data_IF_226795461706
#
_entry.id   IF_226795461706
#
_cell.length_a   1.000
_cell.length_b   1.000
_cell.length_c   1.000
_cell.angle_alpha   90.00
_cell.angle_beta   90.00
_cell.angle_gamma   90.00
#
_symmetry.space_group_name_H-M   'P 1'
#
loop_
_entity.id
_entity.type
_entity.pdbx_description
1 polymer ?
#
# COMPACT_ATOMS: atom_id res chain seq x y z
N UNK A 1 32.33 -0.37 5.28
CA UNK A 1 31.62 -1.97 4.92
C UNK A 1 30.56 -1.99 5.95
N UNK A 2 29.19 -2.08 5.29
CA UNK A 2 27.96 -2.43 6.13
C UNK A 2 28.32 -3.46 7.21
N UNK A 3 27.88 -3.82 8.53
CA UNK A 3 28.12 -4.50 9.20
C UNK A 3 27.48 -5.67 8.95
N UNK A 4 28.51 -7.04 9.05
CA UNK A 4 28.40 -8.24 8.65
C UNK A 4 27.03 -8.90 10.05
N UNK A 5 27.06 -7.99 11.25
CA UNK A 5 25.93 -8.06 11.74
C UNK A 5 24.43 -7.65 11.73
N UNK A 6 24.21 -7.27 10.58
CA UNK A 6 22.75 -6.89 10.21
C UNK A 6 21.79 -8.39 9.45
N UNK A 7 22.37 -8.72 8.90
CA UNK A 7 22.08 -9.87 8.53
C UNK A 7 21.53 -10.79 9.41
N UNK A 8 22.16 -11.26 10.62
CA UNK A 8 21.82 -12.25 11.59
C UNK A 8 21.18 -11.22 12.86
N UNK A 9 21.04 -10.05 12.74
CA UNK A 9 19.54 -9.46 13.32
C UNK A 9 18.48 -9.91 12.48
N UNK A 10 18.65 -9.84 11.32
CA UNK A 10 17.29 -10.08 10.44
C UNK A 10 16.50 -11.01 10.90
N UNK A 11 17.50 -12.67 10.60
CA UNK A 11 17.58 -13.42 10.46
C UNK A 11 16.52 -14.16 12.07
N UNK A 12 16.91 -13.38 13.14
CA UNK A 12 16.84 -13.76 14.65
C UNK A 12 15.65 -12.83 14.77
N UNK A 13 15.27 -11.33 14.48
CA UNK A 13 13.72 -11.51 14.57
C UNK A 13 12.58 -12.06 13.65
N UNK A 14 13.49 -12.45 12.11
CA UNK A 14 11.99 -13.44 11.70
C UNK A 14 11.61 -14.43 12.12
N UNK A 15 13.07 -15.45 12.84
CA UNK A 15 13.01 -16.71 13.59
C UNK A 15 12.07 -16.42 14.71
N UNK A 16 12.41 -14.97 15.74
CA UNK A 16 11.94 -14.97 16.74
C UNK A 16 10.47 -14.79 16.43
N UNK A 17 9.82 -13.99 15.50
CA UNK A 17 8.64 -13.98 15.14
C UNK A 17 7.80 -15.04 14.37
N UNK A 18 8.44 -15.68 13.98
CA UNK A 18 7.60 -17.32 13.60
C UNK A 18 7.45 -18.16 14.67
N UNK A 19 7.91 -18.08 15.18
CA UNK A 19 8.06 -18.83 17.04
C UNK A 19 7.35 -18.09 17.75
N UNK A 20 6.73 -17.38 17.34
CA UNK A 20 5.77 -16.10 18.67
C UNK A 20 4.99 -16.63 17.67
N UNK A 21 4.35 -16.42 16.45
CA UNK A 21 3.14 -16.25 15.63
C UNK A 21 2.92 -17.93 15.68
N UNK A 22 3.58 -19.25 15.53
CA UNK A 22 3.41 -20.45 16.14
C UNK A 22 3.38 -20.65 17.43
N UNK A 23 3.09 -19.82 17.78
CA UNK A 23 3.11 -19.97 19.92
C UNK A 23 1.28 -19.91 19.54
N UNK A 24 1.20 -18.57 18.97
CA UNK A 24 -0.25 -17.41 18.99
C UNK A 24 -1.23 -18.97 18.42
N UNK A 25 -0.76 -19.81 17.30
CA UNK A 25 -1.53 -20.34 16.97
C UNK A 25 -1.61 -21.96 17.47
N UNK A 26 -0.86 -22.26 17.99
CA UNK A 26 -0.62 -23.70 19.22
C UNK A 26 -1.63 -23.29 20.31
N UNK A 27 -1.48 -22.14 20.87
CA UNK A 27 -2.44 -21.78 22.05
C UNK A 27 -3.72 -21.09 21.47
N UNK A 28 -4.15 -21.57 20.14
CA UNK A 28 -5.45 -21.16 19.89
C UNK A 28 -5.80 -20.08 20.12
N UNK A 29 -4.81 -19.02 20.22
CA UNK A 29 -5.36 -17.43 20.14
C UNK A 29 -5.82 -17.30 18.76
N UNK A 30 -7.40 -16.51 18.83
CA UNK A 30 -8.17 -16.38 17.93
C UNK A 30 -8.36 -14.70 17.26
N UNK A 31 -7.53 -13.60 17.99
CA UNK A 31 -7.92 -12.49 18.03
C UNK A 31 -6.94 -11.63 17.18
N UNK A 32 -7.31 -11.39 15.86
CA UNK A 32 -6.41 -11.01 14.47
C UNK A 32 -5.72 -9.66 15.39
N UNK A 33 -5.76 -8.84 16.22
CA UNK A 33 -5.41 -8.34 17.11
C UNK A 33 -3.68 -8.60 17.58
N UNK A 34 -3.90 -9.69 17.64
CA UNK A 34 -2.35 -10.30 18.66
C UNK A 34 -1.32 -10.53 17.38
N UNK A 35 -2.17 -11.08 16.27
CA UNK A 35 -1.02 -11.29 14.87
C UNK A 35 -0.52 -10.51 14.39
N UNK A 36 -1.08 -9.32 14.26
CA UNK A 36 -1.18 -8.07 13.59
C UNK A 36 -0.27 -7.35 14.22
N UNK A 37 -0.72 -6.47 15.39
CA UNK A 37 0.44 -6.32 16.34
C UNK A 37 1.98 -6.84 16.80
N UNK A 38 2.49 -7.78 16.70
CA UNK A 38 3.46 -8.24 16.86
C UNK A 38 4.14 -8.49 15.49
N UNK A 39 3.82 -8.70 14.33
CA UNK A 39 3.50 -8.68 12.92
C UNK A 39 4.42 -7.49 12.31
N UNK A 40 3.16 -6.61 12.91
CA UNK A 40 3.73 -4.28 12.24
C UNK A 40 5.02 -4.93 13.46
N UNK A 41 4.57 -4.99 14.79
CA UNK A 41 6.06 -3.96 15.66
C UNK A 41 7.40 -4.88 14.93
N UNK A 42 7.61 -6.02 14.66
CA UNK A 42 9.10 -6.54 13.89
C UNK A 42 8.94 -6.38 12.67
N UNK A 43 8.29 -5.81 11.79
CA UNK A 43 7.98 -5.20 10.26
C UNK A 43 8.56 -3.73 10.52
N UNK A 44 8.08 -2.97 11.28
CA UNK A 44 8.25 -1.46 11.68
C UNK A 44 9.54 -1.26 11.83
N UNK A 45 10.21 -2.10 12.75
CA UNK A 45 11.22 -2.10 13.61
C UNK A 45 12.57 -2.30 12.77
N UNK A 46 11.94 -3.90 11.65
CA UNK A 46 12.86 -3.90 10.45
C UNK A 46 12.99 -2.85 9.71
N UNK A 47 11.87 -2.30 9.34
CA UNK A 47 12.33 -1.25 8.24
C UNK A 47 12.65 0.07 7.88
N UNK A 48 12.67 0.09 9.73
CA UNK A 48 13.20 1.74 10.35
C UNK A 48 14.47 1.15 10.82
N UNK A 49 15.34 0.34 10.89
CA UNK A 49 16.78 0.34 11.42
C UNK A 49 17.77 0.84 10.72
N UNK A 50 18.17 1.79 11.60
CA UNK A 50 19.07 2.80 11.26
C UNK A 50 20.50 2.29 12.44
N UNK A 51 20.74 1.21 13.14
CA UNK A 51 21.72 1.18 13.81
C UNK A 51 22.02 2.12 15.03
N UNK A 52 21.33 3.09 15.09
CA UNK A 52 21.09 4.12 15.94
C UNK A 52 20.18 4.47 16.80
N UNK A 53 19.76 4.58 18.29
CA UNK A 53 18.72 5.15 18.90
C UNK A 53 17.94 3.56 19.34
N UNK A 54 18.53 2.79 19.36
CA UNK A 54 17.73 0.98 19.65
C UNK A 54 16.14 1.15 20.25
N UNK A 55 16.24 1.94 21.44
CA UNK A 55 15.34 1.83 22.29
C UNK A 55 14.42 3.29 22.19
N UNK A 56 14.57 4.39 21.54
CA UNK A 56 14.10 4.87 20.75
C UNK A 56 12.63 4.33 19.72
N UNK A 57 13.79 3.25 18.64
CA UNK A 57 13.23 2.39 17.88
C UNK A 57 12.33 1.64 18.04
N UNK A 58 12.72 0.60 19.12
CA UNK A 58 11.92 -0.36 19.89
C UNK A 58 10.78 0.44 20.30
N UNK A 59 10.68 1.31 21.23
CA UNK A 59 9.45 2.49 21.78
C UNK A 59 8.39 2.33 20.61
N UNK A 60 9.28 3.06 19.38
CA UNK A 60 7.77 4.06 18.67
C UNK A 60 7.54 2.89 17.81
N UNK A 61 8.67 1.91 17.27
CA UNK A 61 7.67 0.58 16.54
C UNK A 61 6.52 0.07 17.27
N UNK A 62 6.92 0.13 18.55
CA UNK A 62 5.60 -0.64 19.29
C UNK A 62 4.17 -0.05 19.48
N UNK A 63 4.94 1.59 19.79
CA UNK A 63 3.45 2.01 19.86
C UNK A 63 2.69 2.55 18.22
N UNK A 64 3.79 2.68 17.25
CA UNK A 64 2.77 2.53 15.98
C UNK A 64 2.19 1.36 15.29
N UNK A 65 2.72 0.17 15.83
CA UNK A 65 2.50 -0.93 15.89
C UNK A 65 0.78 -1.31 16.84
N UNK A 66 0.71 -0.87 17.47
CA UNK A 66 0.19 -0.54 18.23
C UNK A 66 -1.12 0.10 17.73
N UNK A 67 -1.05 1.19 17.40
CA UNK A 67 -1.89 2.32 16.75
C UNK A 67 -2.43 1.65 15.47
N UNK A 68 -1.82 0.85 14.77
CA UNK A 68 -2.05 0.59 13.63
C UNK A 68 -2.75 -0.82 13.26
N UNK A 69 -2.69 -1.49 14.69
CA UNK A 69 -3.33 -2.85 15.13
C UNK A 69 -4.73 -3.01 15.92
N UNK A 70 -4.55 -1.84 16.52
CA UNK A 70 -5.85 -1.12 17.45
C UNK A 70 -7.08 -1.92 16.68
N UNK A 71 -7.64 -1.30 15.79
CA UNK A 71 -8.86 -2.01 14.69
C UNK A 71 -9.22 -3.24 14.66
N UNK A 72 -8.11 -3.91 14.70
CA UNK A 72 -8.79 -5.65 14.59
C UNK A 72 -8.86 -5.91 15.98
N UNK A 73 -8.77 -4.90 16.93
CA UNK A 73 -9.19 -5.57 18.11
C UNK A 73 -10.53 -6.41 17.99
N UNK A 74 -11.43 -6.20 17.58
CA UNK A 74 -12.96 -6.77 17.49
C UNK A 74 -12.85 -8.25 16.76
N UNK A 75 -11.71 -8.05 15.79
CA UNK A 75 -11.74 -9.18 14.68
C UNK A 75 -11.67 -10.75 15.26
N UNK A 76 -11.67 -11.76 15.30
CA UNK A 76 -11.80 -12.84 15.30
C UNK A 76 -11.39 -13.97 14.45
N UNK A 77 -10.30 -14.68 14.00
CA UNK A 77 -10.02 -15.50 12.97
C UNK A 77 -10.96 -16.41 12.21
N UNK A 78 -11.77 -16.76 13.04
CA UNK A 78 -13.18 -17.65 12.79
C UNK A 78 -14.02 -16.53 11.91
N UNK A 79 -13.97 -15.48 11.55
CA UNK A 79 -14.75 -14.32 10.68
C UNK A 79 -16.20 -14.35 11.08
N UNK A 80 -16.57 -14.88 12.21
CA UNK A 80 -17.57 -14.77 12.92
C UNK A 80 -18.34 -13.18 13.51
N UNK A 81 -18.62 -12.37 12.37
CA UNK A 81 -19.01 -11.01 12.75
C UNK A 81 -19.94 -10.63 11.49
N UNK A 82 -21.06 -9.76 12.35
CA UNK A 82 -21.91 -9.57 11.89
C UNK A 82 -21.74 -8.80 10.76
N UNK A 83 -21.07 -8.01 10.67
CA UNK A 83 -20.14 -6.97 9.15
C UNK A 83 -19.27 -7.63 8.42
N UNK A 84 -19.50 -8.90 7.65
CA UNK A 84 -18.80 -9.42 6.70
C UNK A 84 -17.73 -8.40 5.91
N UNK A 85 -19.01 -7.47 4.95
CA UNK A 85 -18.48 -6.31 4.03
C UNK A 85 -17.84 -5.33 4.33
N UNK A 86 -17.77 -4.68 5.97
CA UNK A 86 -17.30 -4.07 6.33
C UNK A 86 -15.58 -3.93 6.91
N UNK A 87 -15.55 -5.43 7.24
CA UNK A 87 -14.71 -6.16 8.07
C UNK A 87 -13.29 -6.18 6.31
N UNK A 88 -14.10 -6.80 6.01
CA UNK A 88 -13.52 -7.38 4.03
C UNK A 88 -12.60 -5.89 3.61
N UNK A 89 -13.69 -4.96 3.39
CA UNK A 89 -13.35 -3.58 3.06
C UNK A 89 -11.91 -3.06 3.92
N UNK A 90 -12.17 -3.05 5.26
CA UNK A 90 -11.09 -2.53 6.00
C UNK A 90 -9.52 -3.29 5.83
N UNK A 91 -10.10 -4.65 5.76
CA UNK A 91 -8.90 -5.57 5.39
C UNK A 91 -8.13 -5.31 4.17
N UNK A 92 -9.10 -4.65 3.16
CA UNK A 92 -9.13 -4.45 1.95
C UNK A 92 -7.53 -3.18 1.48
N UNK A 93 -8.06 -2.10 2.76
CA UNK A 93 -7.62 -1.08 3.28
C UNK A 93 -6.45 -1.04 3.68
N UNK A 94 -6.31 -1.72 5.12
CA UNK A 94 -5.54 -2.35 5.82
C UNK A 94 -3.86 -2.04 5.35
N UNK A 95 -3.25 -2.72 4.39
CA UNK A 95 -2.35 -2.79 4.05
C UNK A 95 -1.66 -1.29 3.52
N UNK A 96 -2.22 -0.50 3.02
CA UNK A 96 -2.37 0.71 3.10
C UNK A 96 -1.66 1.87 4.36
N UNK A 97 -3.20 1.28 4.84
CA UNK A 97 -2.85 2.36 6.53
C UNK A 97 -2.13 1.78 6.54
N UNK A 98 -1.64 0.38 7.39
CA UNK A 98 0.02 0.18 7.63
C UNK A 98 1.34 0.98 6.87
N UNK A 99 1.10 0.62 5.61
CA UNK A 99 1.81 1.27 4.66
C UNK A 99 2.30 2.96 4.71
N UNK A 100 1.05 3.72 5.08
CA UNK A 100 1.36 5.32 5.11
C UNK A 100 1.86 5.29 6.58
N UNK A 101 1.47 4.57 7.75
CA UNK A 101 1.91 4.35 9.13
C UNK A 101 3.44 4.19 9.29
N UNK A 102 3.48 3.20 8.66
CA UNK A 102 5.20 2.98 8.07
C UNK A 102 6.14 4.42 7.63
N UNK A 103 5.47 5.25 6.54
CA UNK A 103 6.12 6.29 5.69
C UNK A 103 6.42 7.67 7.03
N UNK A 104 5.30 7.39 7.84
CA UNK A 104 5.53 8.16 8.93
C UNK A 104 6.69 8.22 10.48
N UNK A 105 6.40 6.90 10.59
CA UNK A 105 7.57 6.01 11.56
C UNK A 105 8.77 6.11 10.59
N UNK A 106 8.97 5.61 9.59
CA UNK A 106 10.49 5.69 8.97
C UNK A 106 10.70 6.87 8.89
N UNK A 107 10.00 8.49 8.66
CA UNK A 107 11.01 9.32 8.48
C UNK A 107 10.92 10.35 9.57
N UNK A 108 10.05 9.82 10.95
CA UNK A 108 10.65 10.47 11.84
C UNK A 108 12.52 9.57 12.60
N UNK A 109 12.57 8.47 12.10
CA UNK A 109 13.62 7.71 12.34
C UNK A 109 14.72 8.72 11.68
N UNK A 110 14.50 8.61 10.25
CA UNK A 110 15.49 9.12 9.45
C UNK A 110 15.70 10.84 9.70
N UNK A 111 15.01 11.33 9.91
CA UNK A 111 14.61 13.01 10.50
C UNK A 111 15.26 13.40 11.46
N UNK A 112 15.20 12.47 12.38
CA UNK A 112 15.63 12.47 14.06
C UNK A 112 14.73 13.98 14.66
N UNK A 113 13.57 14.27 14.30
CA UNK A 113 12.84 14.89 14.23
C UNK A 113 11.36 14.84 14.35
N UNK A 114 10.48 15.36 15.22
CA UNK A 114 9.50 15.83 15.14
C UNK A 114 8.76 15.82 13.88
N UNK A 115 9.22 16.92 13.32
CA UNK A 115 9.42 17.66 12.37
C UNK A 115 10.02 16.91 11.11
N UNK A 116 8.49 16.44 10.23
CA UNK A 116 9.08 15.31 9.12
C UNK A 116 8.94 15.67 7.80
N UNK A 117 9.95 15.52 7.17
CA UNK A 117 9.77 15.98 5.86
C UNK A 117 9.55 15.97 4.77
N UNK A 118 8.58 16.03 3.55
CA UNK A 118 8.28 15.29 2.54
C UNK A 118 9.45 14.22 1.75
N UNK A 119 10.21 15.15 1.88
CA UNK A 119 11.57 14.07 1.00
C UNK A 119 11.76 12.89 1.70
N UNK A 120 11.69 12.92 2.88
CA UNK A 120 11.76 11.73 3.95
C UNK A 120 10.67 10.94 3.53
N UNK A 121 9.47 11.12 3.71
CA UNK A 121 8.08 10.47 3.57
C UNK A 121 8.41 10.08 2.24
N UNK A 122 8.52 10.90 0.68
CA UNK A 122 8.41 10.51 -0.32
C UNK A 122 10.01 9.16 -0.36
N UNK A 123 10.88 9.59 0.38
CA UNK A 123 11.82 8.45 0.30
C UNK A 123 11.49 6.69 0.76
N UNK A 124 10.53 7.13 2.19
CA UNK A 124 9.63 6.50 2.51
C UNK A 124 9.20 5.28 2.04
N UNK A 125 8.09 5.93 1.14
CA UNK A 125 7.28 5.40 0.34
C UNK A 125 7.77 4.57 -1.03
N UNK A 126 8.85 5.13 -1.56
CA UNK A 126 9.49 4.46 -2.58
C UNK A 126 10.66 3.77 -2.26
N UNK A 127 11.30 3.71 -1.48
CA UNK A 127 12.35 2.77 -1.13
C UNK A 127 11.68 1.64 -0.40
N UNK A 128 10.00 1.48 0.47
CA UNK A 128 9.78 0.36 0.52
C UNK A 128 9.28 -0.43 -0.07
N UNK A 129 8.58 -0.17 -1.30
CA UNK A 129 8.17 -0.85 -2.20
C UNK A 129 9.64 -1.79 -2.64
N UNK A 130 10.48 -1.18 -3.31
CA UNK A 130 11.49 -2.18 -3.87
C UNK A 130 12.49 -3.16 -2.72
N UNK A 131 12.51 -2.58 -1.63
CA UNK A 131 12.82 -3.53 -0.33
C UNK A 131 12.30 -4.23 -0.01
N UNK A 132 10.47 -4.64 0.09
CA UNK A 132 9.92 -5.39 0.34
C UNK A 132 9.57 -6.50 -1.33
N UNK A 133 10.00 -6.60 -2.17
CA UNK A 133 10.06 -7.06 -3.31
C UNK A 133 11.08 -7.89 -3.38
N UNK A 134 12.36 -7.02 -3.17
CA UNK A 134 13.35 -8.12 -2.82
C UNK A 134 13.56 -8.91 -1.67
N UNK A 135 12.20 -8.85 -0.52
CA UNK A 135 12.50 -9.79 0.61
C UNK A 135 11.61 -11.01 0.03
N UNK A 136 10.61 -10.59 -0.50
CA UNK A 136 9.71 -11.55 -0.92
C UNK A 136 10.00 -12.03 -2.21
N UNK A 137 11.11 -11.90 -2.97
CA UNK A 137 11.89 -12.47 -3.95
C UNK A 137 12.79 -13.38 -3.70
N UNK A 138 13.70 -12.76 -2.59
CA UNK A 138 14.37 -13.68 -1.47
C UNK A 138 13.87 -14.65 -0.81
N UNK A 139 12.54 -14.72 -0.30
CA UNK A 139 11.80 -15.76 0.58
C UNK A 139 11.50 -16.85 -0.60
N UNK A 140 10.38 -16.34 -2.06
CA UNK A 140 9.81 -16.71 -2.73
C UNK A 140 11.14 -18.13 -3.27
N UNK A 141 12.30 -17.76 -3.72
CA UNK A 141 13.40 -18.25 -4.38
C UNK A 141 14.54 -18.82 -2.99
N UNK A 142 14.36 -18.68 -1.64
CA UNK A 142 14.69 -19.84 -0.66
C UNK A 142 13.69 -20.89 -0.47
N UNK A 143 12.27 -20.18 -0.28
CA UNK A 143 11.54 -21.61 -0.39
C UNK A 143 11.27 -22.38 -1.22
N UNK A 144 11.19 -22.34 -2.48
CA UNK A 144 11.69 -22.80 -3.98
C UNK A 144 12.80 -23.84 -3.69
N UNK A 145 13.66 -23.55 -3.03
CA UNK A 145 15.09 -24.36 -3.01
C UNK A 145 14.67 -25.64 -1.93
N UNK A 146 14.25 -24.97 -0.57
CA UNK A 146 13.67 -26.25 0.32
C UNK A 146 12.61 -27.27 -0.81
N UNK A 147 11.62 -26.41 -0.82
CA UNK A 147 10.91 -27.66 -1.78
C UNK A 147 11.53 -28.24 -2.52
N UNK A 148 12.43 -28.27 -3.54
CA UNK A 148 13.34 -28.89 -4.65
C UNK A 148 13.92 -29.67 -3.55
N UNK A 149 14.69 -29.14 -2.19
CA UNK A 149 15.10 -30.45 -1.93
C UNK A 149 14.66 -31.51 -1.30
N UNK A 150 13.24 -30.88 -0.90
CA UNK A 150 11.78 -31.72 -0.45
C UNK A 150 11.52 -33.05 -1.67
N UNK A 151 11.42 -32.41 -2.87
CA UNK A 151 11.18 -32.86 -3.81
C UNK A 151 12.53 -34.37 -4.51
N UNK A 152 13.68 -34.15 -4.01
CA UNK A 152 14.78 -34.71 -4.02
C UNK A 152 14.37 -35.74 -3.27
N UNK A 153 14.26 -35.77 -2.02
CA UNK A 153 14.03 -36.81 -0.87
C UNK A 153 12.86 -37.64 -1.10
N UNK A 154 11.53 -37.33 -1.67
CA UNK A 154 10.51 -37.70 -1.88
C UNK A 154 11.46 -38.68 -3.50
N UNK A 155 11.66 -38.63 -4.51
CA UNK A 155 12.13 -39.19 -5.35
C UNK A 155 12.43 -40.69 -5.04
N UNK A 156 13.22 -40.46 -3.92
CA UNK A 156 14.29 -41.92 -3.49
C UNK A 156 13.42 -42.65 -2.13
N UNK A 157 12.11 -42.03 -2.06
CA UNK A 157 11.37 -43.12 -0.99
C UNK A 157 11.28 -42.41 0.53
N UNK A 158 11.86 -41.12 0.39
CA UNK A 158 11.96 -40.96 2.08
C UNK A 158 10.45 -39.58 1.77
N UNK A 159 9.89 -39.47 2.69
CA UNK A 159 8.62 -38.52 2.67
C UNK A 159 8.90 -37.55 3.39
N UNK A 160 10.16 -37.39 4.50
CA UNK A 160 10.11 -36.76 5.54
C UNK A 160 9.70 -35.53 5.55
N UNK A 161 11.03 -34.74 4.67
CA UNK A 161 11.27 -33.65 4.12
C UNK A 161 10.02 -32.75 2.80
N UNK A 162 9.25 -33.95 2.60
CA UNK A 162 7.94 -33.51 1.95
C UNK A 162 7.02 -32.86 2.71
N UNK A 163 6.55 -34.19 3.69
CA UNK A 163 5.58 -33.58 4.62
C UNK A 163 5.81 -32.52 6.06
N UNK A 164 7.09 -32.60 5.84
CA UNK A 164 7.43 -31.15 6.70
C UNK A 164 7.46 -30.40 5.68
N UNK A 165 7.35 -29.79 5.21
CA UNK A 165 7.87 -28.52 3.81
C UNK A 165 5.90 -28.15 3.27
N UNK A 166 5.38 -29.78 2.89
CA UNK A 166 4.36 -29.42 2.20
C UNK A 166 3.02 -29.68 3.27
N UNK A 167 3.06 -30.28 4.68
CA UNK A 167 1.65 -30.31 5.55
C UNK A 167 2.21 -29.52 6.71
N UNK A 168 2.94 -29.48 7.28
CA UNK A 168 3.43 -28.59 8.40
C UNK A 168 3.32 -27.16 8.31
N UNK A 169 2.11 -26.08 8.27
CA UNK A 169 1.71 -24.99 8.82
C UNK A 169 2.53 -24.37 9.53
N UNK A 170 3.32 -25.28 10.91
CA UNK A 170 4.10 -23.98 11.83
C UNK A 170 5.26 -24.64 11.14
N UNK A 171 5.85 -25.10 10.27
CA UNK A 171 7.07 -25.26 9.78
C UNK A 171 7.27 -24.36 8.41
N UNK A 172 6.47 -24.12 8.19
CA UNK A 172 6.19 -23.01 6.62
C UNK A 172 6.16 -21.68 7.13
N UNK A 173 5.26 -21.62 8.56
CA UNK A 173 5.23 -20.31 9.14
C UNK A 173 6.42 -19.78 9.66
N UNK A 174 7.30 -20.50 9.82
CA UNK A 174 8.37 -20.13 10.96
C UNK A 174 9.83 -20.13 9.38
N UNK A 175 9.65 -21.21 8.39
CA UNK A 175 10.43 -20.81 7.47
C UNK A 175 10.39 -19.75 6.21
N UNK A 176 8.84 -19.26 6.25
CA UNK A 176 8.65 -18.46 5.34
C UNK A 176 9.29 -16.80 5.76
N UNK A 177 8.84 -16.68 7.59
CA UNK A 177 8.82 -15.45 7.87
C UNK A 177 10.50 -15.37 8.56
N UNK A 178 11.13 -16.58 8.77
CA UNK A 178 12.44 -16.19 8.82
C UNK A 178 12.97 -15.61 7.08
N UNK A 179 12.80 -16.61 6.23
CA UNK A 179 13.76 -16.25 5.00
C UNK A 179 12.98 -14.82 4.55
N UNK A 180 11.94 -14.13 4.83
CA UNK A 180 11.51 -12.94 4.88
C UNK A 180 12.56 -12.14 4.88
N UNK A 181 12.48 -11.76 6.70
CA UNK A 181 13.11 -11.14 7.22
C UNK A 181 14.48 -11.05 6.36
N UNK A 182 15.15 -12.35 6.35
CA UNK A 182 16.63 -12.35 5.68
C UNK A 182 16.49 -11.99 4.62
N UNK A 183 15.70 -12.05 3.98
CA UNK A 183 15.60 -11.07 2.47
C UNK A 183 15.64 -9.57 2.58
N UNK A 184 14.91 -9.22 3.78
CA UNK A 184 14.81 -7.53 3.93
C UNK A 184 16.09 -6.89 4.53
N UNK A 185 16.96 -8.00 5.23
CA UNK A 185 18.33 -7.71 5.34
C UNK A 185 19.07 -7.48 4.88
N UNK A 186 18.95 -8.27 3.82
CA UNK A 186 20.10 -8.37 1.94
C UNK A 186 19.84 -7.01 1.08
N UNK A 187 18.48 -6.75 1.41
CA UNK A 187 18.30 -5.86 0.81
C UNK A 187 18.65 -4.10 1.48
N UNK A 188 18.48 -4.44 3.15
CA UNK A 188 19.07 -2.94 3.73
C UNK A 188 20.19 -2.94 3.66
N UNK A 189 21.43 -4.15 3.06
CA UNK A 189 22.58 -3.87 3.51
C UNK A 189 22.95 -3.50 1.95
N UNK A 190 21.95 -3.98 0.92
CA UNK A 190 22.52 -3.16 -0.29
C UNK A 190 21.34 -2.12 -0.77
N UNK A 191 21.45 -1.28 0.45
CA UNK A 191 20.54 0.02 0.32
C UNK A 191 20.63 0.83 -1.16
N UNK A 192 22.05 1.38 -1.63
CA UNK A 192 22.60 1.77 -2.55
C UNK A 192 21.74 1.05 -4.06
N UNK A 193 21.23 0.01 -4.26
CA UNK A 193 20.70 -0.65 -5.24
C UNK A 193 19.38 -0.81 -5.20
N UNK A 194 18.47 -0.20 -4.41
CA UNK A 194 17.45 -0.75 -3.79
C UNK A 194 16.97 1.27 -4.39
N UNK A 195 18.11 2.09 -4.40
CA UNK A 195 17.77 3.81 -4.51
C UNK A 195 18.09 3.68 -5.75
N UNK A 196 19.06 2.59 -6.52
CA UNK A 196 18.61 2.87 -8.11
C UNK A 196 17.73 2.20 -8.46
N UNK A 197 17.09 0.55 -7.77
CA UNK A 197 16.03 0.42 -8.93
C UNK A 197 14.47 1.47 -8.05
N UNK A 198 14.66 2.44 -7.38
CA UNK A 198 13.95 3.37 -7.00
C UNK A 198 14.12 4.44 -8.37
N UNK A 199 15.02 4.80 -8.95
CA UNK A 199 15.26 5.55 -9.25
C UNK A 199 15.27 5.24 -10.98
N UNK A 200 15.16 4.29 -11.06
CA UNK A 200 14.51 3.50 -12.45
C UNK A 200 13.10 3.04 -12.75
N UNK A 201 12.17 3.34 -11.43
CA UNK A 201 10.67 3.17 -11.64
C UNK A 201 10.74 4.42 -11.54
N UNK A 202 10.53 5.24 -11.32
CA UNK A 202 10.47 6.67 -11.31
C UNK A 202 10.63 7.41 -12.57
N UNK A 203 11.81 7.08 -13.10
CA UNK A 203 12.25 6.88 -14.50
C UNK A 203 11.59 6.81 -15.38
N UNK A 204 10.96 5.18 -15.04
CA UNK A 204 9.85 4.76 -16.35
C UNK A 204 8.56 5.06 -15.58
N UNK A 205 7.91 5.42 -14.88
CA UNK A 205 6.81 6.38 -15.11
C UNK A 205 6.84 7.47 -15.28
N UNK A 206 7.45 8.48 -15.30
CA UNK A 206 8.44 9.55 -15.78
C UNK A 206 7.67 9.91 -17.67
N UNK A 207 8.27 8.63 -18.01
CA UNK A 207 8.05 8.17 -19.46
C UNK A 207 6.93 7.96 -19.56
N UNK A 208 6.39 7.03 -19.07
CA UNK A 208 5.00 6.58 -19.22
C UNK A 208 3.80 7.80 -18.95
N UNK A 209 4.11 8.33 -18.10
CA UNK A 209 2.76 9.41 -18.13
C UNK A 209 2.52 10.08 -19.08
N UNK A 210 2.98 10.32 -20.11
CA UNK A 210 2.09 11.64 -21.43
C UNK A 210 1.53 10.80 -21.95
N UNK A 211 1.72 9.30 -21.97
CA UNK A 211 1.21 8.17 -22.57
C UNK A 211 -0.24 7.75 -21.92
N UNK A 212 -0.48 7.58 -20.36
CA UNK A 212 -1.28 7.44 -19.54
C UNK A 212 -1.97 8.69 -19.81
N UNK A 213 -1.23 10.10 -19.56
CA UNK A 213 -2.38 11.24 -19.97
C UNK A 213 -3.30 11.03 -21.40
N UNK A 214 -2.32 10.57 -22.39
CA UNK A 214 -3.41 10.57 -23.57
C UNK A 214 -4.58 9.54 -23.13
N UNK A 215 -3.95 8.62 -23.38
CA UNK A 215 -5.44 7.64 -23.13
C UNK A 215 -6.36 8.03 -22.22
N UNK A 216 -5.81 8.67 -20.80
CA UNK A 216 -7.39 9.15 -20.10
C UNK A 216 -8.23 10.46 -20.71
N UNK A 217 -7.02 11.41 -21.25
CA UNK A 217 -7.78 12.67 -22.60
C UNK A 217 -8.63 11.88 -23.23
N UNK A 218 -8.30 11.21 -24.17
CA UNK A 218 -9.07 10.15 -25.10
C UNK A 218 -10.35 9.39 -24.84
N UNK A 219 -10.00 8.83 -22.97
CA UNK A 219 -11.10 7.93 -22.75
C UNK A 219 -12.40 9.28 -21.83
N UNK A 220 -11.64 10.47 -21.42
CA UNK A 220 -12.36 11.15 -21.20
C UNK A 220 -13.56 11.91 -22.10
N UNK A 221 -13.38 11.82 -23.24
CA UNK A 221 -13.43 12.79 -24.07
C UNK A 221 -14.71 11.71 -24.67
N UNK A 222 -14.08 10.65 -25.00
CA UNK A 222 -15.20 9.56 -25.68
C UNK A 222 -16.25 9.05 -24.60
N UNK A 223 -16.12 8.83 -23.45
CA UNK A 223 -16.95 8.58 -22.43
C UNK A 223 -18.34 9.87 -22.36
N UNK A 224 -17.26 11.29 -22.39
CA UNK A 224 -18.52 12.31 -21.99
C UNK A 224 -19.12 12.32 -23.07
N UNK A 225 -18.85 11.97 -24.25
CA UNK A 225 -19.75 12.25 -25.70
C UNK A 225 -20.93 11.22 -25.77
N UNK A 226 -20.39 9.82 -25.33
CA UNK A 226 -21.24 8.67 -25.19
C UNK A 226 -22.43 9.04 -24.15
N UNK A 227 -22.05 9.46 -22.89
CA UNK A 227 -22.95 9.51 -21.70
C UNK A 227 -23.50 10.41 -22.23
N UNK A 228 -23.67 11.69 -23.04
CA UNK A 228 -24.22 12.89 -23.01
C UNK A 228 -25.80 12.26 -24.81
N UNK A 229 -25.19 11.37 -25.46
CA UNK A 229 -25.26 11.03 -26.46
C UNK A 229 -26.89 9.52 -26.22
N UNK A 230 -26.32 9.00 -24.52
CA UNK A 230 -27.53 7.79 -24.41
C UNK A 230 -27.24 6.77 -25.09
N UNK A 231 -25.94 6.53 -25.26
CA UNK A 231 -25.77 5.75 -25.71
C UNK A 231 -25.50 4.48 -24.81
N UNK A 232 -25.87 3.31 -25.38
CA UNK A 232 -25.22 1.39 -24.60
C UNK A 232 -24.17 1.70 -24.20
N UNK A 233 -23.57 1.32 -22.72
CA UNK A 233 -22.32 0.94 -22.17
C UNK A 233 -21.85 -0.42 -22.80
N UNK A 234 -21.13 -0.49 -23.55
CA UNK A 234 -20.15 -1.83 -24.14
C UNK A 234 -19.85 -2.98 -22.72
N UNK A 235 -18.65 -2.05 -22.25
CA UNK A 235 -18.03 -2.46 -21.14
C UNK A 235 -18.22 -1.34 -19.87
N UNK A 236 -18.24 -1.64 -18.68
CA UNK A 236 -18.77 -1.48 -17.48
C UNK A 236 -17.30 -0.30 -17.51
N UNK A 237 -17.59 0.80 -16.97
CA UNK A 237 -16.20 2.14 -17.12
C UNK A 237 -15.49 1.99 -15.92
N UNK A 238 -16.27 1.43 -15.16
CA UNK A 238 -15.31 1.73 -13.63
C UNK A 238 -14.23 0.76 -14.22
N UNK A 239 -14.35 -0.35 -14.66
CA UNK A 239 -13.31 -1.29 -15.14
C UNK A 239 -11.86 -0.41 -15.76
N UNK A 240 -11.95 0.87 -16.31
CA UNK A 240 -11.28 1.53 -17.00
C UNK A 240 -10.86 2.55 -16.04
N UNK A 241 -12.18 3.08 -15.55
CA UNK A 241 -11.86 4.18 -14.78
C UNK A 241 -11.40 4.20 -13.06
N UNK A 242 -11.20 3.40 -12.62
CA UNK A 242 -10.35 2.69 -11.44
C UNK A 242 -8.84 2.70 -12.01
N UNK A 243 -8.25 1.99 -12.74
CA UNK A 243 -6.43 1.89 -13.20
C UNK A 243 -6.60 3.46 -13.79
N UNK A 244 -7.24 3.96 -14.40
CA UNK A 244 -6.67 5.07 -15.14
C UNK A 244 -6.74 6.32 -13.93
N UNK A 245 -7.62 6.38 -12.63
CA UNK A 245 -7.23 7.41 -11.70
C UNK A 245 -6.58 6.94 -11.01
N UNK A 246 -6.53 5.77 -10.12
CA UNK A 246 -5.61 5.20 -9.40
C UNK A 246 -4.19 5.22 -10.04
N UNK A 247 -3.65 4.95 -11.28
CA UNK A 247 -2.13 4.97 -11.86
C UNK A 247 -2.22 6.57 -12.71
N UNK A 248 -2.78 7.42 -12.60
CA UNK A 248 -2.93 8.78 -12.45
C UNK A 248 -2.60 9.70 -11.30
N UNK A 249 -3.21 9.19 -10.17
CA UNK A 249 -2.38 9.89 -9.10
C UNK A 249 -1.28 9.02 -8.71
N UNK A 250 -0.62 8.24 -8.60
CA UNK A 250 0.47 7.40 -8.43
C UNK A 250 1.54 7.90 -9.45
N UNK A 251 1.23 8.16 -10.63
CA UNK A 251 2.14 8.20 -11.92
C UNK A 251 2.36 10.01 -11.74
N UNK A 252 1.60 10.90 -11.49
CA UNK A 252 2.08 12.05 -11.18
C UNK A 252 2.29 12.21 -9.49
N UNK A 253 2.35 11.58 -8.51
CA UNK A 253 3.36 11.60 -7.61
C UNK A 253 4.77 10.95 -8.06
N UNK A 254 4.52 10.24 -8.71
CA UNK A 254 6.28 9.67 -9.06
C UNK A 254 7.11 10.74 -10.25
N UNK A 255 6.37 11.38 -10.64
CA UNK A 255 6.88 12.31 -11.82
C UNK A 255 7.05 13.72 -11.23
N UNK A 256 6.18 14.42 -9.76
CA UNK A 256 6.69 15.52 -8.87
C UNK A 256 7.79 14.94 -7.98
N UNK A 257 8.02 13.48 -7.97
CA UNK A 257 8.96 13.11 -7.03
C UNK A 257 9.03 14.05 -5.60
N UNK A 258 9.79 14.51 -4.93
CA UNK A 258 10.45 14.97 -3.57
C UNK A 258 9.81 16.93 -4.13
N UNK A 259 9.64 17.19 -5.44
CA UNK A 259 9.99 18.68 -6.03
C UNK A 259 11.17 19.45 -5.83
N UNK A 260 12.26 18.47 -6.19
CA UNK A 260 13.87 19.31 -6.11
C UNK A 260 14.12 19.31 -7.52
N UNK A 261 14.02 18.44 -8.42
CA UNK A 261 14.74 18.24 -9.42
C UNK A 261 13.80 19.12 -10.47
N UNK A 262 14.14 20.06 -11.03
CA UNK A 262 13.49 21.09 -12.29
C UNK A 262 13.10 19.66 -13.78
N UNK A 263 11.96 20.06 -14.08
CA UNK A 263 11.79 19.01 -15.33
C UNK A 263 12.44 19.62 -16.45
N UNK A 264 13.30 19.06 -16.83
CA UNK A 264 13.96 19.32 -18.33
C UNK A 264 13.33 19.22 -19.61
N UNK A 265 11.60 18.86 -18.99
CA UNK A 265 10.59 18.63 -20.08
C UNK A 265 10.66 19.95 -20.85
N UNK A 266 10.44 19.71 -22.50
CA UNK A 266 9.89 20.54 -23.11
C UNK A 266 8.68 21.54 -22.67
N UNK A 267 8.40 22.72 -23.22
CA UNK A 267 7.46 23.70 -22.68
C UNK A 267 5.65 22.85 -23.23
N UNK A 268 5.70 22.15 -24.60
CA UNK A 268 4.88 21.51 -24.52
C UNK A 268 4.39 20.48 -23.80
N UNK A 269 5.03 19.46 -22.89
CA UNK A 269 4.90 18.34 -22.60
C UNK A 269 4.69 18.67 -21.16
N UNK A 270 5.22 19.82 -20.39
CA UNK A 270 4.40 20.83 -19.34
C UNK A 270 3.24 21.32 -19.40
N UNK A 271 2.85 21.52 -20.63
CA UNK A 271 1.43 21.60 -20.65
C UNK A 271 0.42 20.73 -21.17
N UNK A 272 1.03 20.09 -21.43
CA UNK A 272 -0.06 18.98 -21.56
C UNK A 272 -0.22 18.05 -20.31
N UNK A 273 0.85 18.18 -19.41
CA UNK A 273 0.76 17.47 -18.11
C UNK A 273 -0.01 18.48 -17.03
N UNK A 274 -0.29 20.07 -17.26
CA UNK A 274 -1.10 20.59 -16.86
C UNK A 274 -2.28 20.61 -17.07
N UNK A 275 -2.82 20.43 -18.11
CA UNK A 275 -4.35 19.86 -18.67
C UNK A 275 -4.57 18.92 -18.14
N UNK A 276 -3.63 17.69 -18.05
CA UNK A 276 -3.97 16.37 -17.81
C UNK A 276 -4.69 16.46 -15.75
N UNK A 277 -3.79 17.27 -15.66
CA UNK A 277 -3.98 16.97 -13.93
C UNK A 277 -5.89 17.30 -13.68
N UNK A 278 -6.02 18.39 -14.34
CA UNK A 278 -7.47 18.89 -14.80
C UNK A 278 -8.44 17.76 -14.76
N UNK A 279 -7.85 17.13 -16.07
CA UNK A 279 -8.89 15.99 -16.56
C UNK A 279 -8.86 15.04 -15.70
N UNK A 280 -7.54 14.56 -14.65
CA UNK A 280 -7.69 13.33 -13.79
C UNK A 280 -8.50 13.62 -12.81
N UNK A 281 -8.88 15.10 -12.37
CA UNK A 281 -9.59 15.13 -10.86
C UNK A 281 -11.26 15.24 -11.81
N UNK A 282 -11.68 15.50 -13.01
CA UNK A 282 -12.95 15.09 -13.81
C UNK A 282 -13.01 13.48 -13.68
N UNK A 283 -12.39 13.17 -14.36
CA UNK A 283 -12.16 11.82 -13.99
C UNK A 283 -12.58 10.56 -13.08
N UNK A 284 -11.64 11.41 -11.57
CA UNK A 284 -11.92 11.12 -10.21
C UNK A 284 -13.35 10.79 -9.62
N UNK A 285 -14.35 12.16 -10.95
CA UNK A 285 -15.27 12.73 -10.15
C UNK A 285 -16.06 11.93 -10.71
N UNK A 286 -15.95 11.19 -11.87
CA UNK A 286 -16.67 10.24 -13.00
C UNK A 286 -16.82 8.92 -12.31
N UNK A 287 -15.76 8.64 -12.03
CA UNK A 287 -15.49 7.00 -11.06
C UNK A 287 -16.17 7.28 -10.08
N UNK A 288 -16.09 8.45 -9.36
CA UNK A 288 -17.09 8.35 -7.78
C UNK A 288 -18.47 8.39 -8.47
N UNK A 289 -19.04 9.11 -8.72
CA UNK A 289 -20.32 9.33 -9.19
C UNK A 289 -20.66 8.30 -10.04
N UNK A 290 -20.04 7.16 -10.60
CA UNK A 290 -20.20 5.71 -11.28
C UNK A 290 -20.54 4.68 -10.07
N UNK A 291 -19.74 4.59 -9.06
CA UNK A 291 -19.99 3.97 -7.87
C UNK A 291 -20.88 4.21 -7.15
N UNK A 292 -21.23 5.28 -6.88
CA UNK A 292 -22.20 5.78 -6.36
C UNK A 292 -23.72 5.15 -7.15
N UNK A 293 -23.42 5.71 -8.14
CA UNK A 293 -24.99 5.14 -9.18
C UNK A 293 -25.10 4.06 -9.27
N UNK A 294 -24.02 2.95 -9.30
CA UNK A 294 -24.40 1.44 -9.86
C UNK A 294 -24.14 0.65 -7.93
N UNK A 295 -23.73 1.07 -6.92
CA UNK A 295 -23.15 0.10 -6.08
C UNK A 295 -23.31 0.93 -4.36
N UNK A 296 -24.17 0.34 -3.35
CA UNK A 296 -23.82 0.70 -2.28
C UNK A 296 -22.71 0.43 -1.86
N UNK A 297 -21.95 1.26 -1.67
CA UNK A 297 -20.91 1.00 -0.62
C UNK A 297 -20.33 1.39 0.75
N UNK A 298 -19.66 0.52 1.22
CA UNK A 298 -19.44 0.45 2.69
C UNK A 298 -18.23 1.82 2.78
N UNK A 299 -18.47 2.42 4.26
CA UNK A 299 -17.65 3.59 4.13
C UNK A 299 -16.14 3.48 4.56
N UNK A 300 -15.36 2.12 4.41
CA UNK A 300 -14.44 2.48 4.09
C UNK A 300 -13.95 2.37 2.66
N UNK A 301 -14.81 2.27 1.82
CA UNK A 301 -14.82 2.18 0.77
C UNK A 301 -14.72 4.08 0.03
N UNK A 302 -15.37 4.35 0.80
CA UNK A 302 -16.01 6.12 0.74
C UNK A 302 -14.27 6.58 1.17
N UNK A 303 -13.93 6.30 1.91
CA UNK A 303 -12.80 7.20 2.25
C UNK A 303 -11.78 7.15 1.83
N UNK A 304 -11.38 5.56 1.14
CA UNK A 304 -10.34 5.58 -0.12
C UNK A 304 -10.94 6.83 -1.31
N UNK A 305 -12.25 6.77 -1.21
CA UNK A 305 -12.39 7.42 -2.45
C UNK A 305 -12.22 8.63 -2.49
N UNK A 306 -12.62 9.48 -1.00
CA UNK A 306 -12.66 10.47 -0.94
C UNK A 306 -10.96 11.08 -0.76
N UNK A 307 -10.05 10.06 -0.51
CA UNK A 307 -8.81 10.32 -0.69
C UNK A 307 -8.23 10.33 -1.95
N UNK A 308 -8.58 9.49 -2.57
CA UNK A 308 -8.21 10.35 -4.09
C UNK A 308 -9.10 11.06 -4.77
N UNK A 309 -9.91 11.90 -4.53
CA UNK A 309 -10.30 13.39 -4.64
C UNK A 309 -9.62 14.10 -4.00
N UNK A 310 -8.98 14.27 -2.53
CA UNK A 310 -8.84 14.87 -1.82
C UNK A 310 -7.08 15.47 -3.06
N UNK A 311 -6.67 13.98 -3.31
CA UNK A 311 -5.17 14.26 -4.13
C UNK A 311 -5.16 14.86 -5.60
N UNK A 312 -6.67 13.78 -6.49
CA UNK A 312 -6.82 14.85 -7.70
C UNK A 312 -7.27 16.18 -7.37
N UNK A 313 -7.72 16.84 -6.70
CA UNK A 313 -8.09 18.10 -6.44
C UNK A 313 -7.15 18.75 -6.16
N UNK A 314 -6.34 18.70 -5.33
CA UNK A 314 -4.84 19.08 -4.82
C UNK A 314 -4.29 19.40 -6.49
N UNK A 315 -3.75 18.05 -7.06
CA UNK A 315 -3.11 18.82 -8.27
C UNK A 315 -3.89 19.25 -9.71
N UNK A 316 -5.29 19.00 -9.55
CA UNK A 316 -5.97 20.01 -10.08
C UNK A 316 -5.88 21.60 -9.98
N UNK A 317 -5.72 21.75 -8.69
CA UNK A 317 -5.66 23.24 -8.25
C UNK A 317 -4.49 23.58 -8.22
N UNK A 318 -3.08 23.01 -8.26
CA UNK A 318 -2.18 23.42 -8.73
C UNK A 318 -1.34 23.57 -9.86
N UNK A 319 -2.45 22.83 -10.69
CA UNK A 319 -1.44 22.96 -11.75
C UNK A 319 -1.54 24.44 -12.42
N UNK A 320 -2.13 25.28 -12.45
CA UNK A 320 -2.15 26.47 -12.71
C UNK A 320 -0.95 27.54 -11.97
N UNK A 321 -0.45 26.90 -10.96
CA UNK A 321 0.46 27.68 -9.92
C UNK A 321 2.03 28.07 -10.51
N UNK A 322 2.82 28.68 -9.98
CA UNK A 322 4.06 28.66 -10.12
C UNK A 322 4.99 27.98 -9.79
N UNK A 323 5.81 27.48 -10.17
CA UNK A 323 6.71 26.06 -9.94
C UNK A 323 6.91 26.19 -8.18
N UNK A 324 7.33 27.06 -7.80
CA UNK A 324 7.65 27.46 -6.42
C UNK A 324 6.49 27.00 -5.35
N UNK A 325 5.15 27.88 -6.03
CA UNK A 325 3.85 27.30 -5.14
C UNK A 325 3.40 26.26 -5.59
N UNK A 326 2.81 25.59 -6.65
CA UNK A 326 3.37 24.83 -7.08
C UNK A 326 4.10 23.34 -6.16
N UNK A 327 5.16 23.26 -6.14
CA UNK A 327 6.21 22.67 -5.18
C UNK A 327 5.39 22.57 -3.58
N UNK A 328 5.36 23.53 -3.23
CA UNK A 328 4.75 23.74 -1.61
C UNK A 328 3.24 22.80 -1.64
N UNK A 329 2.24 22.96 -2.24
CA UNK A 329 0.83 23.29 -2.10
C UNK A 329 1.03 21.69 -2.31
N UNK A 330 1.31 21.10 -3.44
CA UNK A 330 1.69 19.35 -3.55
C UNK A 330 1.86 18.79 -2.67
N UNK A 331 3.45 19.49 -1.72
CA UNK A 331 3.45 18.87 -0.44
C UNK A 331 2.91 18.78 0.76
N UNK A 332 2.04 19.55 0.22
CA UNK A 332 0.91 20.19 1.79
C UNK A 332 -0.26 19.23 1.55
N UNK A 333 -0.45 19.36 0.18
CA UNK A 333 -1.96 18.06 -0.16
C UNK A 333 -1.70 16.99 0.25
N UNK A 334 -0.38 16.40 -0.36
CA UNK A 334 -0.08 15.11 -0.60
C UNK A 334 -0.26 14.22 1.62
N UNK A 335 0.47 15.56 1.99
CA UNK A 335 1.01 14.61 3.20
C UNK A 335 -0.87 14.97 3.92
N UNK A 336 -1.44 15.94 3.92
CA UNK A 336 -2.32 16.48 4.29
C UNK A 336 -3.64 15.36 3.69
N UNK A 337 -3.71 14.79 2.67
CA UNK A 337 -4.86 13.33 2.09
C UNK A 337 -4.36 12.21 2.69
N UNK A 338 -2.49 11.89 3.28
CA UNK A 338 -2.34 10.62 3.96
C UNK A 338 -3.10 10.65 5.45
N UNK A 339 -2.86 11.74 5.95
CA UNK A 339 -3.04 12.22 7.48
C UNK A 339 -5.09 12.27 7.72
N UNK A 340 -5.52 12.38 6.36
CA UNK A 340 -6.83 11.90 6.61
C UNK A 340 -7.55 10.86 6.29
N UNK A 341 -6.48 9.91 5.37
CA UNK A 341 -6.53 8.53 5.19
C UNK A 341 -6.39 7.55 6.74
N UNK A 342 -5.82 8.29 7.41
CA UNK A 342 -4.96 7.62 8.46
C UNK A 342 -6.06 7.79 9.37
N UNK A 343 -6.24 9.05 9.87
CA UNK A 343 -6.99 9.54 10.87
C UNK A 343 -8.23 9.27 10.62
N UNK A 344 -9.16 9.49 9.70
CA UNK A 344 -10.09 8.54 9.45
C UNK A 344 -10.59 7.05 8.99
N UNK A 345 -9.74 6.86 8.46
CA UNK A 345 -9.77 4.72 8.29
C UNK A 345 -10.10 4.52 9.88
N UNK A 346 -8.55 5.19 11.15
CA UNK A 346 -9.11 4.59 12.41
C UNK A 346 -9.94 5.16 13.11
N UNK A 347 -10.59 6.28 12.87
CA UNK A 347 -11.78 6.85 14.05
C UNK A 347 -12.94 5.76 13.16
N UNK A 348 -13.10 5.82 12.50
CA UNK A 348 -14.39 5.24 11.64
C UNK A 348 -14.68 3.47 12.11
N UNK A 349 -13.06 2.86 12.20
CA UNK A 349 -13.07 1.74 13.06
C UNK A 349 -12.32 1.41 13.90
N UNK A 350 -12.52 2.47 14.82
CA UNK A 350 -12.91 1.81 16.60
C UNK A 350 -12.85 0.82 16.96
N UNK A 351 -12.02 -0.17 17.62
CA UNK A 351 -12.38 -1.37 18.04
C UNK A 351 -14.16 -1.55 19.31
N UNK A 352 -14.55 -0.57 19.71
CA UNK A 352 -15.51 -0.88 20.73
C UNK A 352 -16.73 -0.02 19.67
N UNK A 353 -16.41 0.49 18.68
CA UNK A 353 -17.58 1.19 17.85
C UNK A 353 -17.65 1.34 16.62
N UNK A 354 -17.26 0.40 15.59
CA UNK A 354 -16.91 0.92 13.97
C UNK A 354 -18.84 1.49 13.83
N UNK A 355 -17.99 2.56 13.10
CA UNK A 355 -18.97 3.33 12.56
C UNK A 355 -19.39 3.02 10.93
N UNK A 356 -20.49 1.71 11.15
CA UNK A 356 -21.05 0.84 10.14
C UNK A 356 -21.98 1.61 8.93
N UNK A 357 -21.91 2.54 8.19
CA UNK A 357 -23.08 2.38 6.83
C UNK A 357 -22.77 2.19 5.69
N UNK A 358 -23.71 2.42 4.45
CA UNK A 358 -23.28 2.53 3.24
C UNK A 358 -23.98 3.50 2.86
N UNK A 359 -23.04 3.82 1.59
CA UNK A 359 -23.51 4.98 0.88
C UNK A 359 -23.26 4.66 -0.62
N UNK A 360 -24.45 5.30 -1.15
CA UNK A 360 -25.40 4.88 -2.75
C UNK A 360 -26.44 4.50 -3.06
N UNK A 361 -26.57 4.13 -4.18
CA UNK A 361 -28.03 3.52 -4.67
C UNK A 361 -28.08 1.84 -4.23
N UNK A 362 -28.96 1.24 -3.62
CA UNK A 362 -29.39 -0.10 -3.51
C UNK A 362 -29.76 -0.28 -5.31
N UNK A 363 -29.17 -1.38 -5.44
CA UNK A 363 -29.60 -2.47 -6.86
C UNK A 363 -30.61 -2.53 -6.82
N UNK A 364 -31.81 -2.03 -7.30
CA UNK A 364 -33.38 -1.55 -7.85
C UNK A 364 -33.12 -3.57 -8.08
N UNK A 365 -34.34 -4.09 -7.28
CA UNK A 365 -34.46 -6.15 -7.40
C UNK A 365 -35.00 -6.51 -9.00
N UNK A 366 -35.32 -5.02 -9.93
CA UNK A 366 -36.06 -5.57 -11.08
C UNK A 366 -34.89 -6.14 -12.04
N UNK A 367 -33.85 -5.98 -11.71
CA UNK A 367 -32.39 -6.79 -12.80
C UNK A 367 -32.28 -7.79 -13.16
N UNK A 368 -32.52 -8.28 -11.97
CA UNK A 368 -32.23 -10.21 -12.13
C UNK A 368 -33.46 -10.82 -13.00
N UNK A 369 -34.23 -10.41 -13.58
CA UNK A 369 -35.50 -11.08 -14.34
C UNK A 369 -35.50 -10.42 -15.73
N UNK A 370 -34.60 -10.19 -16.75
CA UNK A 370 -34.23 -9.90 -17.85
C UNK A 370 -33.24 -11.20 -18.48
N UNK A 371 -34.24 -12.32 -19.34
CA UNK A 371 -33.70 -12.99 -19.81
C UNK A 371 -32.23 -12.63 -20.44
#
# INVERSE_FOLDING_TARGET
MPSKKGIYLFALIGLLLGFTLDGLIRNEITKVFNYALIGLFALLYALAYNEKNCFRLITSSFIVALFLSLPLLPLEAHFTSIHLEHWFTFLCAFPLFAYVGHSFHYAYHHDNTWRISYNSLFAAVWNTIPLLFVASLFSALANLLILLGAFIFYTVGNDFLWNLYSENLHFQLISHTTLFFIGLGVGQQNIKIIYNLRFLLLRMMYYLLPFLALISTVYFILYLSHSIGGGEEYINPLFILIPLTALGIIFFNAYFQDGSIESGAPSWLKLLLRIYRVILFLLVLMMTYKVFQSYSVDVNVVICIITGILFSLTYAITAWFPETMEQKWVRIGNISSALYFIIILFLLNIPYMPIVFQVGAQPSLITIIAP
#
